data_IF_289351735570
#
_entry.id   IF_289351735570
#
_cell.length_a   1.000
_cell.length_b   1.000
_cell.length_c   1.000
_cell.angle_alpha   90.00
_cell.angle_beta   90.00
_cell.angle_gamma   90.00
#
_symmetry.space_group_name_H-M   'P 1'
#
loop_
_entity.id
_entity.type
_entity.pdbx_description
1 polymer ?
#
# COMPACT_ATOMS: atom_id res chain seq x y z
N UNK A 1 -15.65 16.86 7.01
CA UNK A 1 -16.07 16.48 6.05
C UNK A 1 -14.43 15.54 6.52
N UNK A 2 -15.35 14.00 6.60
CA UNK A 2 -13.69 12.44 6.69
C UNK A 2 -13.48 12.06 5.56
N UNK A 3 -12.08 11.97 5.82
CA UNK A 3 -11.65 10.88 4.63
C UNK A 3 -12.28 9.36 4.63
N UNK A 4 -12.66 9.21 2.67
CA UNK A 4 -12.96 8.30 2.77
C UNK A 4 -11.98 7.27 1.89
N UNK A 5 -11.99 5.92 2.64
CA UNK A 5 -11.18 4.88 2.11
C UNK A 5 -11.47 3.53 1.56
N UNK A 6 -11.08 3.47 0.60
CA UNK A 6 -11.43 2.44 -0.45
C UNK A 6 -10.04 1.22 -0.39
N UNK A 7 -10.08 -0.19 -0.74
CA UNK A 7 -9.11 -0.82 -0.85
C UNK A 7 -9.46 -1.80 -2.69
N UNK A 8 -8.41 -2.19 -3.14
CA UNK A 8 -8.79 -2.95 -4.20
C UNK A 8 -7.80 -3.78 -3.93
N UNK A 9 -7.79 -5.13 -4.49
CA UNK A 9 -7.21 -5.82 -4.44
C UNK A 9 -7.27 -6.93 -5.36
N UNK A 10 -5.75 -7.51 -6.55
CA UNK A 10 -5.72 -7.77 -7.82
C UNK A 10 -4.16 -8.74 -7.43
N UNK A 11 -4.46 -8.93 -9.16
CA UNK A 11 -3.26 -9.75 -9.04
C UNK A 11 -2.21 -8.40 -10.55
N UNK A 12 -1.37 -8.20 -10.59
CA UNK A 12 -0.34 -7.60 -11.18
C UNK A 12 0.89 -8.10 -11.40
N UNK A 13 1.27 -8.50 -12.79
CA UNK A 13 2.88 -8.55 -13.38
C UNK A 13 3.12 -7.78 -14.10
N UNK A 14 4.11 -6.80 -13.70
CA UNK A 14 5.00 -6.07 -14.14
C UNK A 14 5.85 -6.61 -14.78
N UNK A 15 6.20 -6.10 -16.28
CA UNK A 15 7.18 -7.02 -17.39
C UNK A 15 8.58 -7.81 -16.53
N UNK A 16 9.25 -6.80 -16.01
CA UNK A 16 10.15 -7.59 -15.15
C UNK A 16 9.96 -8.53 -14.22
N UNK A 17 8.56 -9.09 -14.24
CA UNK A 17 8.27 -10.06 -12.91
C UNK A 17 8.27 -11.41 -13.81
N UNK A 18 8.72 -12.21 -13.21
CA UNK A 18 8.68 -13.70 -13.77
C UNK A 18 7.04 -14.48 -13.64
N UNK A 19 6.47 -13.72 -12.37
CA UNK A 19 4.97 -14.21 -12.28
C UNK A 19 4.23 -13.18 -11.74
N UNK A 20 2.85 -13.08 -11.83
CA UNK A 20 1.91 -12.46 -11.54
C UNK A 20 2.07 -12.12 -9.81
N UNK A 21 2.07 -10.78 -8.85
CA UNK A 21 1.80 -10.68 -7.33
C UNK A 21 0.92 -10.31 -7.09
N UNK A 22 0.07 -10.72 -6.20
CA UNK A 22 -0.66 -9.68 -5.33
C UNK A 22 -0.13 -8.33 -4.98
N UNK A 23 -1.14 -7.35 -5.68
CA UNK A 23 -1.19 -6.02 -5.22
C UNK A 23 -2.57 -5.61 -4.52
N UNK A 24 -2.08 -4.63 -3.52
CA UNK A 24 -3.40 -3.94 -3.08
C UNK A 24 -3.19 -2.26 -2.84
N UNK A 25 -4.23 -1.74 -3.85
CA UNK A 25 -4.46 -0.48 -3.82
C UNK A 25 -5.03 -0.12 -2.86
N UNK A 26 -4.31 1.11 -2.03
CA UNK A 26 -5.25 2.13 -1.05
C UNK A 26 -5.52 3.02 -1.73
N UNK A 27 -6.78 3.31 -1.60
CA UNK A 27 -7.26 4.92 -2.06
C UNK A 27 -8.03 5.70 -1.03
N UNK A 28 -7.71 6.80 -1.23
CA UNK A 28 -7.97 7.87 -0.08
C UNK A 28 -8.37 8.86 -0.76
N UNK A 29 -10.20 9.15 -0.61
CA UNK A 29 -10.26 10.23 -1.20
C UNK A 29 -10.06 11.39 0.32
N UNK A 30 -9.63 12.77 -0.22
CA UNK A 30 -9.57 13.85 0.74
C UNK A 30 -10.50 15.12 0.22
N UNK A 31 -10.85 15.74 1.25
CA UNK A 31 -11.86 16.78 1.67
C UNK A 31 -10.97 17.63 0.66
N UNK A 32 -11.70 18.68 -0.60
CA UNK A 32 -11.03 19.82 -1.55
C UNK A 32 -9.85 18.62 -2.15
N UNK A 33 -9.78 18.44 -2.49
CA UNK A 33 -8.67 17.66 -3.06
C UNK A 33 -9.57 16.94 -4.36
N UNK A 34 -9.32 17.15 -5.83
CA UNK A 34 -9.41 17.03 -6.85
C UNK A 34 -9.51 15.46 -7.39
N UNK A 35 -8.37 14.91 -6.87
CA UNK A 35 -8.29 13.28 -7.54
C UNK A 35 -7.70 13.11 -5.57
N UNK A 36 -7.96 11.80 -5.90
CA UNK A 36 -7.56 10.93 -4.80
C UNK A 36 -6.15 10.58 -4.22
N UNK A 37 -5.49 10.10 -3.10
CA UNK A 37 -4.54 9.27 -3.01
C UNK A 37 -4.26 8.06 -3.30
N UNK A 38 -3.73 7.46 -4.15
CA UNK A 38 -3.47 6.49 -4.11
C UNK A 38 -1.95 5.76 -4.37
N UNK A 39 -1.93 4.41 -3.43
CA UNK A 39 -0.99 4.19 -3.14
C UNK A 39 -1.00 2.18 -3.50
N UNK A 40 0.18 1.80 -3.50
CA UNK A 40 0.33 0.35 -3.90
C UNK A 40 0.78 -0.29 -2.97
N UNK A 41 0.82 -1.64 -2.98
CA UNK A 41 1.30 -2.90 -1.60
C UNK A 41 1.25 -3.74 -2.39
N UNK A 42 2.42 -3.68 -3.05
CA UNK A 42 3.19 -5.81 -3.40
C UNK A 42 2.90 -6.54 -2.06
N UNK A 43 2.76 -7.46 -2.05
CA UNK A 43 2.54 -8.14 -0.97
C UNK A 43 2.28 -9.78 -1.30
N UNK A 44 2.77 -10.77 -0.13
CA UNK A 44 2.41 -12.22 -0.59
C UNK A 44 1.74 -12.66 0.68
N UNK A 45 1.02 -11.78 1.67
CA UNK A 45 0.20 -12.21 3.14
C UNK A 45 -0.84 -12.18 2.37
N UNK A 46 -1.67 -13.53 3.00
CA UNK A 46 -2.68 -13.51 2.54
C UNK A 46 -3.71 -13.00 3.35
N UNK A 47 -3.22 -11.99 4.16
CA UNK A 47 -4.72 -11.08 4.81
C UNK A 47 -5.59 -10.46 4.22
N UNK A 48 -6.28 -9.80 4.83
CA UNK A 48 -7.59 -8.63 4.21
C UNK A 48 -6.52 -7.46 4.16
N UNK A 49 -7.01 -6.81 3.09
CA UNK A 49 -6.32 -5.38 2.51
C UNK A 49 -6.34 -4.73 3.32
N UNK A 50 -7.20 -4.44 4.37
CA UNK A 50 -7.38 -2.85 5.75
C UNK A 50 -6.22 -3.52 6.50
N UNK A 51 -5.73 -4.69 6.85
CA UNK A 51 -4.87 -5.39 7.63
C UNK A 51 -3.50 -5.02 6.66
N UNK A 52 -3.37 -5.32 6.16
CA UNK A 52 -2.12 -5.42 5.33
C UNK A 52 -1.91 -4.06 5.23
N UNK A 53 -2.59 -2.72 4.77
CA UNK A 53 -2.27 -1.52 4.58
C UNK A 53 -2.06 -0.81 5.98
N UNK A 54 -2.78 -1.49 7.03
CA UNK A 54 -2.07 -1.19 8.53
C UNK A 54 -1.05 -1.24 9.21
N UNK A 55 -0.14 -2.45 8.65
CA UNK A 55 0.58 -3.41 9.12
C UNK A 55 1.68 -2.71 8.08
N UNK A 56 1.61 -2.27 6.97
CA UNK A 56 2.72 -1.54 6.00
C UNK A 56 3.11 -0.09 6.61
N UNK A 57 1.43 0.18 6.95
CA UNK A 57 1.58 2.06 6.91
C UNK A 57 2.79 2.06 8.52
N UNK A 58 2.39 1.11 9.41
CA UNK A 58 3.50 0.96 10.44
C UNK A 58 5.50 0.74 9.88
N UNK A 59 5.30 -0.12 9.25
CA UNK A 59 6.61 -0.67 8.17
C UNK A 59 7.22 0.84 8.30
N UNK A 60 6.63 2.18 8.06
CA UNK A 60 7.21 3.03 7.54
C UNK A 60 8.57 3.33 8.60
N UNK A 61 8.24 3.47 9.73
CA UNK A 61 8.79 3.45 11.35
C UNK A 61 10.23 2.51 11.09
N UNK A 62 10.24 1.24 10.44
CA UNK A 62 10.92 0.30 10.53
C UNK A 62 12.02 0.67 9.13
N UNK A 63 11.21 1.07 8.02
CA UNK A 63 12.18 1.54 7.33
C UNK A 63 13.29 2.90 7.36
N UNK A 64 12.50 3.61 8.40
CA UNK A 64 13.33 4.67 8.78
C UNK A 64 14.27 4.36 9.41
N UNK A 65 14.30 3.42 9.89
CA UNK A 65 15.49 2.45 11.29
C UNK A 65 16.34 1.72 10.68
N UNK A 66 15.69 0.97 9.18
CA UNK A 66 16.79 0.18 8.36
C UNK A 66 17.69 1.77 7.72
N UNK A 67 17.06 2.75 7.50
CA UNK A 67 17.56 3.97 7.12
C UNK A 67 18.53 4.85 7.45
N UNK A 68 18.39 4.76 9.27
CA UNK A 68 19.66 5.11 9.83
C UNK A 68 20.08 4.30 10.51
N UNK A 69 20.13 3.29 10.68
CA UNK A 69 21.35 2.14 10.93
C UNK A 69 22.26 1.92 9.80
N UNK A 70 22.28 2.74 8.07
CA UNK A 70 22.91 2.38 7.21
C UNK A 70 23.88 3.90 7.37
N UNK A 71 23.60 4.34 8.30
CA UNK A 71 24.61 5.80 8.52
C UNK A 71 25.18 5.55 9.84
#
# INVERSE_FOLDING_TARGET
TKVKRFFEDFEYQAASWDKPRRVIAKIEWHPGELFPKVGFIVTNLPMEPDWVVRFYNQRGTAEQHIKEGKY
#
